data_IF_595237242435
#
_entry.id   IF_595237242435
#
_cell.length_a   1.000
_cell.length_b   1.000
_cell.length_c   1.000
_cell.angle_alpha   90.00
_cell.angle_beta   90.00
_cell.angle_gamma   90.00
#
_symmetry.space_group_name_H-M   'P 1'
#
loop_
_entity.id
_entity.type
_entity.pdbx_description
1 polymer ?
#
# COMPACT_ATOMS: atom_id res chain seq x y z
N UNK A 1 -14.54 50.20 -32.64
CA UNK A 1 -15.40 49.82 -32.10
C UNK A 1 -15.96 47.86 -32.17
N UNK A 2 -16.68 47.38 -33.25
CA UNK A 2 -17.17 46.68 -33.71
C UNK A 2 -16.41 45.17 -33.79
N UNK A 3 -14.63 45.59 -33.79
CA UNK A 3 -14.09 43.98 -34.36
C UNK A 3 -13.17 43.66 -32.82
N UNK A 4 -13.54 44.67 -31.37
CA UNK A 4 -13.19 44.10 -30.54
C UNK A 4 -14.26 43.43 -29.54
N UNK A 5 -15.35 43.91 -29.57
CA UNK A 5 -16.45 42.72 -29.17
C UNK A 5 -16.53 41.17 -29.75
N UNK A 6 -16.21 41.04 -30.82
CA UNK A 6 -15.94 39.85 -31.42
C UNK A 6 -15.09 39.00 -31.31
N UNK A 7 -13.93 39.06 -30.45
CA UNK A 7 -12.63 38.35 -29.91
C UNK A 7 -12.85 38.04 -28.23
N UNK A 8 -13.69 39.13 -27.72
CA UNK A 8 -14.27 38.72 -26.16
C UNK A 8 -15.68 37.59 -25.83
N UNK A 9 -16.43 38.09 -27.01
CA UNK A 9 -17.54 36.52 -27.21
C UNK A 9 -16.58 35.05 -27.19
N UNK A 10 -15.50 35.02 -28.12
CA UNK A 10 -15.28 33.43 -28.71
C UNK A 10 -14.05 33.17 -27.43
N UNK A 11 -14.00 33.74 -26.39
CA UNK A 11 -12.43 33.35 -25.64
C UNK A 11 -13.90 32.65 -24.45
N UNK A 12 -14.93 33.48 -24.33
CA UNK A 12 -16.32 32.77 -23.54
C UNK A 12 -16.58 31.54 -23.77
N UNK A 13 -16.80 31.27 -25.43
CA UNK A 13 -17.87 30.25 -25.80
C UNK A 13 -16.88 28.94 -25.75
N UNK A 14 -15.55 29.26 -25.92
CA UNK A 14 -14.39 27.97 -25.90
C UNK A 14 -13.48 27.91 -24.21
N UNK A 15 -13.97 28.44 -23.16
CA UNK A 15 -13.75 28.44 -22.35
C UNK A 15 -15.14 27.60 -21.95
N UNK A 16 -15.95 27.61 -22.12
CA UNK A 16 -17.83 27.01 -21.58
C UNK A 16 -17.77 25.10 -22.24
N UNK A 17 -16.78 25.25 -23.45
CA UNK A 17 -16.97 23.90 -24.11
C UNK A 17 -16.17 22.52 -23.97
N UNK A 18 -15.20 23.48 -23.05
CA UNK A 18 -13.90 22.57 -22.82
C UNK A 18 -14.00 21.90 -21.67
N UNK A 19 -14.86 22.45 -20.59
CA UNK A 19 -15.97 21.99 -18.97
C UNK A 19 -16.51 20.72 -19.59
N UNK A 20 -17.42 21.02 -20.78
CA UNK A 20 -18.25 19.91 -21.19
C UNK A 20 -17.14 18.55 -22.05
N UNK A 21 -16.98 18.88 -23.03
CA UNK A 21 -16.11 18.03 -23.37
C UNK A 21 -15.39 16.61 -22.45
N UNK A 22 -14.61 17.37 -21.28
CA UNK A 22 -14.43 16.84 -20.23
C UNK A 22 -14.96 16.10 -19.31
N UNK A 23 -15.94 16.66 -19.21
CA UNK A 23 -17.38 15.76 -18.89
C UNK A 23 -17.96 14.28 -19.48
N UNK A 24 -17.95 14.63 -20.93
CA UNK A 24 -18.49 13.56 -21.99
C UNK A 24 -17.30 12.83 -21.75
N UNK A 25 -16.21 13.27 -22.09
CA UNK A 25 -14.84 12.19 -21.90
C UNK A 25 -15.08 11.16 -20.85
N UNK A 26 -14.87 11.39 -19.65
CA UNK A 26 -15.05 10.96 -17.89
C UNK A 26 -16.34 9.99 -18.32
N UNK A 27 -17.34 10.30 -18.75
CA UNK A 27 -18.31 9.49 -18.83
C UNK A 27 -18.64 8.25 -19.61
N UNK A 28 -17.50 8.63 -21.25
CA UNK A 28 -17.40 8.01 -22.51
C UNK A 28 -16.18 6.50 -21.69
N UNK A 29 -15.69 6.71 -21.18
CA UNK A 29 -14.62 6.02 -20.24
C UNK A 29 -15.07 5.14 -19.01
N UNK A 30 -16.23 5.33 -18.42
CA UNK A 30 -16.70 4.64 -17.71
C UNK A 30 -17.72 3.10 -18.45
N UNK A 31 -18.04 3.64 -19.29
CA UNK A 31 -18.93 2.80 -20.63
C UNK A 31 -17.99 1.58 -21.21
N UNK A 32 -16.60 1.52 -21.22
CA UNK A 32 -15.93 0.62 -21.84
C UNK A 32 -15.79 -0.70 -20.89
N UNK A 33 -15.41 -0.83 -19.51
CA UNK A 33 -15.38 -1.75 -18.75
C UNK A 33 -16.50 -3.06 -18.56
N UNK A 34 -17.87 -2.58 -19.18
CA UNK A 34 -18.97 -4.20 -18.84
C UNK A 34 -18.74 -4.57 -20.03
N UNK A 35 -17.92 -5.08 -20.83
CA UNK A 35 -18.80 -6.69 -21.94
C UNK A 35 -18.56 -7.65 -20.77
N UNK A 36 -20.00 -7.51 -20.16
CA UNK A 36 -20.29 -9.04 -19.92
C UNK A 36 -20.58 -9.84 -21.02
N UNK A 37 -19.78 -11.19 -21.06
CA UNK A 37 -20.09 -12.52 -21.87
C UNK A 37 -20.68 -13.56 -21.25
N UNK A 38 -21.96 -13.27 -21.11
CA UNK A 38 -22.75 -14.53 -21.20
C UNK A 38 -22.96 -15.33 -22.73
N UNK A 39 -22.48 -16.26 -22.60
CA UNK A 39 -22.50 -17.38 -23.62
C UNK A 39 -22.25 -18.84 -23.10
N UNK A 40 -23.55 -19.57 -23.31
CA UNK A 40 -23.80 -20.84 -23.45
C UNK A 40 -22.55 -21.84 -22.72
N UNK A 41 -22.75 -22.69 -22.21
CA UNK A 41 -21.75 -23.97 -22.24
C UNK A 41 -22.35 -25.40 -23.20
N UNK A 42 -21.83 -25.83 -24.19
CA UNK A 42 -21.80 -27.50 -24.60
C UNK A 42 -20.60 -28.43 -23.93
N UNK A 43 -20.96 -29.05 -22.99
CA UNK A 43 -19.85 -30.34 -22.90
C UNK A 43 -19.89 -31.00 -23.69
N UNK A 44 -18.60 -31.71 -24.08
CA UNK A 44 -17.98 -32.59 -24.15
C UNK A 44 -16.44 -32.80 -24.18
N UNK A 45 -16.35 -34.08 -22.93
CA UNK A 45 -15.23 -34.65 -22.42
C UNK A 45 -14.25 -35.03 -23.44
N UNK A 46 -12.89 -34.94 -22.56
CA UNK A 46 -11.51 -35.57 -23.30
C UNK A 46 -10.28 -34.60 -23.69
N UNK A 47 -10.14 -34.05 -22.70
CA UNK A 47 -8.53 -34.84 -22.11
C UNK A 47 -7.92 -34.22 -21.17
N UNK A 48 -7.74 -35.02 -20.16
CA UNK A 48 -6.78 -34.28 -18.94
C UNK A 48 -5.05 -34.18 -19.27
N UNK A 49 -4.94 -33.18 -20.24
CA UNK A 49 -3.79 -32.33 -20.17
C UNK A 49 -3.15 -31.78 -19.16
N UNK A 50 -2.44 -32.69 -18.54
CA UNK A 50 -0.99 -32.28 -17.72
C UNK A 50 -0.48 -30.86 -18.03
N UNK A 51 -0.71 -30.03 -17.76
CA UNK A 51 0.49 -28.78 -17.68
C UNK A 51 -0.19 -28.01 -16.62
N UNK A 52 -0.18 -27.34 -15.55
CA UNK A 52 -0.72 -26.26 -14.80
C UNK A 52 0.38 -25.96 -13.07
N UNK A 53 0.06 -24.34 -12.76
CA UNK A 53 1.76 -23.90 -12.83
C UNK A 53 2.38 -24.24 -11.68
N UNK A 54 3.60 -24.31 -12.10
CA UNK A 54 4.48 -24.27 -10.09
C UNK A 54 3.74 -22.70 -9.51
N UNK A 55 3.42 -23.49 -8.50
CA UNK A 55 2.12 -22.68 -6.96
C UNK A 55 3.69 -21.38 -6.84
N UNK A 56 3.64 -20.72 -7.21
CA UNK A 56 4.59 -19.58 -6.57
C UNK A 56 3.83 -19.33 -5.01
N UNK A 57 4.14 -20.37 -3.93
CA UNK A 57 4.47 -20.37 -3.07
C UNK A 57 4.66 -18.47 -2.23
N UNK A 58 3.44 -18.37 -2.20
CA UNK A 58 3.27 -16.80 -1.21
C UNK A 58 3.81 -16.82 -0.24
N UNK A 59 5.18 -16.63 -0.12
CA UNK A 59 5.73 -16.23 1.52
C UNK A 59 4.74 -15.54 2.56
N UNK A 60 4.45 -16.03 3.28
CA UNK A 60 3.33 -15.22 4.07
C UNK A 60 4.09 -14.63 5.14
N UNK A 61 3.99 -12.94 4.93
CA UNK A 61 4.89 -12.11 6.05
C UNK A 61 4.31 -11.86 6.94
N UNK A 62 4.90 -12.29 8.54
CA UNK A 62 4.39 -11.99 9.89
C UNK A 62 5.38 -11.02 10.27
N UNK A 63 4.95 -10.46 11.28
CA UNK A 63 5.47 -9.61 12.61
C UNK A 63 4.77 -9.45 12.95
N UNK A 64 5.22 -9.65 14.51
CA UNK A 64 4.89 -9.64 16.07
C UNK A 64 6.35 -8.75 16.53
N UNK A 65 5.77 -8.26 17.65
CA UNK A 65 6.14 -6.88 18.71
C UNK A 65 6.34 -7.65 19.97
N UNK A 66 6.79 -7.75 20.82
CA UNK A 66 7.26 -8.35 22.67
C UNK A 66 7.85 -7.83 22.67
N UNK A 67 7.85 -7.90 24.63
CA UNK A 67 6.54 -7.56 24.89
C UNK A 67 5.97 -6.70 24.68
N UNK A 68 4.94 -6.55 25.02
CA UNK A 68 3.36 -5.63 25.03
C UNK A 68 2.68 -5.58 26.30
N UNK A 69 2.58 -5.00 27.59
CA UNK A 69 3.29 -3.66 27.51
C UNK A 69 4.75 -3.88 28.02
N UNK A 70 5.28 -3.32 27.47
CA UNK A 70 6.92 -3.49 27.64
C UNK A 70 7.21 -1.89 28.87
N UNK A 71 9.06 -2.09 29.06
CA UNK A 71 9.69 -1.69 30.09
C UNK A 71 10.51 -0.44 29.44
N UNK A 72 10.54 -0.64 27.61
CA UNK A 72 11.10 -0.10 26.89
C UNK A 72 12.11 -0.54 26.19
N UNK A 73 12.00 -1.92 26.33
CA UNK A 73 13.34 -2.76 25.40
C UNK A 73 12.40 -4.21 24.69
N UNK A 74 11.91 -4.13 23.66
CA UNK A 74 11.22 -4.80 22.98
C UNK A 74 12.11 -5.49 21.79
N UNK A 75 11.45 -6.82 21.19
CA UNK A 75 11.70 -7.53 20.37
C UNK A 75 11.08 -7.14 19.23
N UNK A 76 11.16 -7.03 18.13
CA UNK A 76 10.70 -7.59 16.41
C UNK A 76 10.73 -8.65 15.78
N UNK A 77 10.04 -9.42 15.93
CA UNK A 77 9.81 -10.64 15.04
C UNK A 77 9.52 -10.52 13.69
N UNK A 78 10.14 -10.38 12.47
CA UNK A 78 9.88 -10.86 11.14
C UNK A 78 10.12 -12.41 11.03
N UNK A 79 9.40 -12.39 9.59
CA UNK A 79 9.25 -13.99 9.08
C UNK A 79 8.28 -13.38 7.37
N UNK A 80 9.20 -13.66 6.42
CA UNK A 80 9.09 -13.48 5.58
C UNK A 80 9.47 -12.62 4.48
N UNK A 81 10.74 -11.47 5.33
CA UNK A 81 11.37 -10.61 4.98
C UNK A 81 12.81 -10.99 4.28
N UNK A 82 13.14 -12.22 3.83
CA UNK A 82 14.36 -12.48 2.84
C UNK A 82 14.24 -11.84 2.15
N UNK A 83 15.51 -10.58 1.81
CA UNK A 83 16.18 -10.30 0.34
C UNK A 83 15.54 -8.98 0.22
N UNK A 84 14.28 -8.65 1.22
CA UNK A 84 14.06 -6.91 0.99
C UNK A 84 14.74 -5.86 1.83
N UNK A 85 14.85 -4.90 1.61
CA UNK A 85 15.27 -3.83 2.43
C UNK A 85 13.86 -3.25 3.59
N UNK A 86 14.07 -3.04 4.78
CA UNK A 86 13.18 -2.73 5.60
C UNK A 86 13.56 -1.86 6.23
N UNK A 87 12.45 -1.05 6.68
CA UNK A 87 12.65 0.27 7.42
C UNK A 87 11.86 0.05 8.24
N UNK A 88 11.66 0.43 9.59
CA UNK A 88 11.21 0.43 10.98
C UNK A 88 11.55 1.66 11.43
N UNK A 89 10.18 2.38 11.84
CA UNK A 89 10.14 3.51 12.61
C UNK A 89 9.25 3.37 13.78
N UNK A 90 9.55 4.10 15.11
CA UNK A 90 8.77 4.29 16.28
C UNK A 90 8.09 5.35 16.05
N UNK A 91 7.33 5.71 16.07
CA UNK A 91 6.26 7.08 16.38
C UNK A 91 5.70 7.36 17.87
N UNK A 92 5.82 8.46 18.03
CA UNK A 92 4.64 8.61 19.15
C UNK A 92 3.00 8.76 19.17
N UNK A 93 2.34 9.14 19.90
CA UNK A 93 0.80 9.45 19.41
C UNK A 93 0.39 10.76 18.53
N UNK A 94 2.07 11.49 18.33
CA UNK A 94 1.24 12.75 17.88
C UNK A 94 1.97 12.96 15.95
N UNK A 95 3.15 11.23 16.25
CA UNK A 95 3.22 10.76 14.70
C UNK A 95 5.24 11.46 14.81
N UNK A 96 5.91 11.98 15.68
CA UNK A 96 6.88 12.05 15.94
C UNK A 96 7.47 10.54 15.93
N UNK A 97 8.91 10.38 14.88
CA UNK A 97 9.93 9.50 14.78
C UNK A 97 10.49 9.84 16.14
N UNK A 98 10.42 8.87 17.00
CA UNK A 98 11.26 8.42 17.88
C UNK A 98 12.84 7.69 17.86
N UNK A 99 12.63 6.79 16.98
CA UNK A 99 13.33 5.79 16.64
C UNK A 99 13.52 5.27 15.20
N UNK A 100 14.76 4.98 15.07
CA UNK A 100 14.04 4.79 13.32
C UNK A 100 15.29 3.61 12.86
N UNK A 101 15.44 2.16 12.01
CA UNK A 101 16.29 1.80 11.58
C UNK A 101 15.98 1.29 10.16
N UNK A 102 17.20 1.26 9.44
CA UNK A 102 16.80 0.38 8.08
C UNK A 102 17.77 -0.74 7.89
N UNK A 103 17.69 -1.74 7.57
CA UNK A 103 18.16 -2.74 7.39
C UNK A 103 18.41 -3.41 6.46
N UNK A 104 19.07 -4.65 5.38
CA UNK A 104 18.55 -5.62 4.30
C UNK A 104 18.61 -6.41 5.32
N UNK A 105 17.18 -7.40 4.96
CA UNK A 105 16.97 -9.01 5.46
C UNK A 105 17.82 -10.16 4.98
N UNK A 106 18.91 -10.81 5.60
CA UNK A 106 19.27 -12.12 5.01
C UNK A 106 18.62 -13.30 5.54
N UNK A 107 18.18 -13.45 6.75
CA UNK A 107 17.36 -14.44 6.90
C UNK A 107 15.91 -14.92 6.93
N UNK A 108 15.32 -15.68 6.66
CA UNK A 108 13.83 -15.82 6.62
C UNK A 108 12.82 -15.00 8.07
N UNK A 109 13.43 -15.69 8.80
CA UNK A 109 13.12 -15.06 10.09
C UNK A 109 14.21 -14.40 10.66
N UNK A 110 13.85 -13.37 11.38
CA UNK A 110 15.16 -12.23 12.33
C UNK A 110 14.33 -12.10 13.64
N UNK A 111 14.88 -11.52 14.81
CA UNK A 111 14.72 -10.75 15.81
C UNK A 111 15.24 -9.71 15.74
N UNK A 112 14.99 -8.35 15.81
CA UNK A 112 16.03 -7.70 16.40
C UNK A 112 15.02 -6.47 17.43
N UNK A 113 16.08 -6.07 18.21
CA UNK A 113 16.01 -5.74 19.50
C UNK A 113 15.92 -4.44 19.82
N UNK A 114 15.08 -3.28 19.70
CA UNK A 114 14.91 -2.22 20.17
C UNK A 114 14.77 -1.51 21.50
N UNK A 115 16.02 -0.86 22.16
CA UNK A 115 16.25 0.07 23.39
C UNK A 115 15.35 1.19 23.11
N UNK A 116 14.20 1.23 23.61
CA UNK A 116 13.36 2.67 23.68
C UNK A 116 13.32 3.06 25.70
N UNK A 117 14.28 2.53 26.14
CA UNK A 117 14.16 2.80 27.46
C UNK A 117 14.47 3.97 28.05
N UNK A 118 14.95 5.11 27.12
CA UNK A 118 15.29 6.64 27.06
C UNK A 118 13.92 7.88 26.57
N UNK A 119 12.82 6.60 26.27
CA UNK A 119 11.72 8.02 25.62
C UNK A 119 10.52 7.38 26.82
N UNK A 120 9.49 8.43 26.97
CA UNK A 120 8.38 8.71 27.66
C UNK A 120 7.93 7.52 27.58
N UNK A 121 7.33 6.64 29.20
CA UNK A 121 6.14 6.19 29.11
C UNK A 121 5.07 6.64 28.49
N UNK A 122 4.30 5.30 27.71
CA UNK A 122 3.18 6.13 26.70
C UNK A 122 2.89 5.27 25.65
N UNK A 123 1.79 5.01 24.58
CA UNK A 123 1.63 4.18 23.59
C UNK A 123 2.68 4.90 22.34
N UNK A 124 3.04 4.07 21.61
CA UNK A 124 3.85 4.50 20.90
C UNK A 124 3.28 3.27 19.12
N UNK A 125 3.38 3.18 18.52
CA UNK A 125 3.45 2.84 16.75
C UNK A 125 4.76 2.49 16.29
N UNK A 126 4.86 1.50 15.91
CA UNK A 126 6.09 0.96 14.94
C UNK A 126 5.37 0.97 13.91
N UNK A 127 5.98 1.39 12.76
CA UNK A 127 5.63 1.00 11.22
C UNK A 127 6.69 0.53 10.86
N UNK A 128 6.16 -0.18 9.78
CA UNK A 128 7.26 -1.26 9.11
C UNK A 128 6.70 -1.07 7.46
N UNK A 129 8.04 -0.81 6.65
CA UNK A 129 7.86 -0.95 5.53
C UNK A 129 8.78 -1.36 4.56
N UNK A 130 8.24 -2.35 3.32
CA UNK A 130 9.19 -2.74 2.97
C UNK A 130 8.57 -2.67 1.58
N UNK A 131 9.63 -3.24 0.23
CA UNK A 131 8.85 -2.59 -1.35
C UNK A 131 7.26 -2.77 -1.71
N UNK A 132 7.01 -4.32 -1.28
CA UNK A 132 4.86 -4.35 -1.52
C UNK A 132 4.58 -5.22 0.06
N UNK A 133 5.21 -4.29 1.47
CA UNK A 133 4.64 -4.54 3.11
C UNK A 133 4.56 -3.38 3.34
N UNK A 134 3.73 -2.93 4.25
CA UNK A 134 3.24 -1.56 5.05
C UNK A 134 3.00 -2.34 6.40
N UNK A 135 3.17 -2.51 7.36
CA UNK A 135 1.95 -2.65 9.04
C UNK A 135 2.46 -1.29 9.69
N UNK A 136 1.47 -1.34 10.63
CA UNK A 136 1.86 -0.84 11.72
C UNK A 136 1.30 -1.63 13.43
N UNK A 137 1.83 -1.41 14.00
CA UNK A 137 1.74 -2.51 15.24
C UNK A 137 2.07 -1.21 16.91
N UNK A 138 0.87 -1.50 17.37
CA UNK A 138 0.74 -0.65 18.80
C UNK A 138 1.85 -1.55 19.91
N UNK A 139 2.40 -0.44 20.33
CA UNK A 139 3.15 -0.71 21.74
C UNK A 139 3.40 0.25 22.98
N UNK A 140 3.16 -0.48 24.19
CA UNK A 140 2.80 0.55 25.47
C UNK A 140 4.26 0.62 26.41
N UNK A 141 4.52 1.14 26.23
CA UNK A 141 5.95 1.64 27.33
C UNK A 141 5.73 2.15 28.48
N UNK A 142 6.37 0.96 29.45
CA UNK A 142 5.67 1.48 31.02
C UNK A 142 6.30 1.61 31.94
#
# INVERSE_FOLDING_TARGET
VISYINNLSTRFIFSRYMKKFILWFGAYLCCFLTVAQDKAVPDIAASKQLSGPAASREVEQDVAVYPNPSNGRIFLSLTGFKGKRTDVRVMNVIGNVVFRENFYETEDQTVKIFDLSKFDKGLYYIKLEAPDYSEIRKVIIN
#
